data_IF_618410704784
#
_entry.id   IF_618410704784
#
_cell.length_a   1.000
_cell.length_b   1.000
_cell.length_c   1.000
_cell.angle_alpha   90.00
_cell.angle_beta   90.00
_cell.angle_gamma   90.00
#
_symmetry.space_group_name_H-M   'P 1'
#
loop_
_entity.id
_entity.type
_entity.pdbx_description
1 polymer ?
#
# COMPACT_ATOMS: atom_id res chain seq x y z
N UNK A 1 -23.40 14.46 -14.29
CA UNK A 1 -24.34 13.17 -13.99
C UNK A 1 -23.13 12.81 -12.33
N UNK A 2 -24.37 12.54 -11.74
CA UNK A 2 -23.56 12.27 -10.37
C UNK A 2 -23.52 10.52 -10.36
N UNK A 3 -22.40 10.13 -10.24
CA UNK A 3 -21.38 8.69 -10.02
C UNK A 3 -22.07 8.22 -8.93
N UNK A 4 -22.27 8.51 -8.12
CA UNK A 4 -23.08 7.92 -6.84
C UNK A 4 -24.47 6.69 -6.76
N UNK A 5 -24.68 6.73 -8.19
CA UNK A 5 -26.35 6.18 -8.16
C UNK A 5 -26.34 4.83 -8.38
N UNK A 6 -24.78 3.81 -8.92
CA UNK A 6 -25.44 2.54 -8.92
C UNK A 6 -24.37 2.23 -7.91
N UNK A 7 -25.18 1.29 -7.60
CA UNK A 7 -24.60 0.20 -6.41
C UNK A 7 -24.34 -0.82 -6.90
N UNK A 8 -23.37 -2.07 -6.42
CA UNK A 8 -23.24 -3.38 -7.15
C UNK A 8 -24.25 -4.17 -6.73
N UNK A 9 -25.67 -3.78 -6.48
CA UNK A 9 -26.59 -4.98 -6.01
C UNK A 9 -27.73 -4.39 -7.31
N UNK A 10 -27.42 -3.17 -8.31
CA UNK A 10 -28.74 -2.89 -9.14
C UNK A 10 -28.35 -3.85 -10.24
N UNK A 11 -29.86 -4.10 -10.60
CA UNK A 11 -29.97 -5.77 -11.92
C UNK A 11 -30.15 -5.17 -13.05
N UNK A 12 -29.71 -3.66 -13.32
CA UNK A 12 -29.17 -3.64 -14.40
C UNK A 12 -27.60 -3.35 -14.87
N UNK A 13 -27.58 -3.77 -15.88
CA UNK A 13 -25.79 -3.81 -16.14
C UNK A 13 -25.03 -2.64 -16.56
N UNK A 14 -24.28 -1.97 -15.32
CA UNK A 14 -23.57 -0.46 -15.94
C UNK A 14 -23.27 -0.61 -17.66
N UNK A 15 -24.08 0.54 -17.71
CA UNK A 15 -23.22 0.86 -18.98
C UNK A 15 -21.59 0.85 -19.40
N UNK A 16 -21.49 1.04 -20.66
CA UNK A 16 -19.74 0.56 -21.10
C UNK A 16 -18.92 2.30 -20.59
N UNK A 17 -19.56 2.75 -20.16
CA UNK A 17 -18.74 4.25 -19.38
C UNK A 17 -18.85 4.26 -18.11
N UNK A 18 -19.77 3.91 -17.43
CA UNK A 18 -19.52 3.70 -16.19
C UNK A 18 -18.43 2.40 -15.32
N UNK A 19 -18.82 1.34 -16.10
CA UNK A 19 -17.83 0.31 -15.82
C UNK A 19 -16.57 0.70 -16.35
N UNK A 20 -15.78 1.55 -17.44
CA UNK A 20 -14.72 1.89 -17.94
C UNK A 20 -14.13 2.92 -16.22
N UNK A 21 -15.10 3.63 -16.09
CA UNK A 21 -14.92 4.60 -14.97
C UNK A 21 -14.81 4.30 -13.54
N UNK A 22 -15.37 2.88 -13.28
CA UNK A 22 -15.36 2.60 -12.42
C UNK A 22 -13.93 1.51 -12.36
N UNK A 23 -13.36 1.32 -13.35
CA UNK A 23 -11.76 0.29 -13.58
C UNK A 23 -10.93 1.23 -13.44
N UNK A 24 -11.27 2.72 -13.89
CA UNK A 24 -10.54 3.52 -13.84
C UNK A 24 -10.00 4.07 -12.26
N UNK A 25 -10.73 4.23 -11.69
CA UNK A 25 -10.80 4.47 -10.30
C UNK A 25 -10.16 3.23 -9.52
N UNK A 26 -10.39 2.00 -9.78
CA UNK A 26 -10.15 0.88 -9.24
C UNK A 26 -8.24 0.89 -9.33
N UNK A 27 -8.07 0.71 -10.57
CA UNK A 27 -6.99 0.64 -11.12
C UNK A 27 -5.82 2.25 -10.77
N UNK A 28 -6.34 3.03 -10.14
CA UNK A 28 -5.82 4.38 -9.34
C UNK A 28 -5.35 4.20 -7.90
N UNK A 29 -6.90 3.59 -7.53
CA UNK A 29 -6.41 2.84 -6.19
C UNK A 29 -5.50 1.97 -5.98
N UNK A 30 -5.71 1.26 -6.71
CA UNK A 30 -4.28 -0.04 -6.12
C UNK A 30 -3.07 0.61 -6.79
N UNK A 31 -2.55 1.39 -7.88
CA UNK A 31 -1.39 2.01 -8.08
C UNK A 31 -1.19 2.73 -7.04
N UNK A 32 -1.76 3.54 -6.28
CA UNK A 32 -1.88 4.31 -5.10
C UNK A 32 -0.92 3.30 -3.50
N UNK A 33 -2.04 2.66 -3.24
CA UNK A 33 -2.14 1.29 -2.53
C UNK A 33 -0.37 0.75 -2.67
N UNK A 34 -0.60 0.04 -3.60
CA UNK A 34 0.87 -0.51 -3.71
C UNK A 34 2.22 0.88 -3.88
N UNK A 35 2.08 1.77 -4.16
CA UNK A 35 3.04 2.82 -3.87
C UNK A 35 3.29 3.09 -2.46
N UNK A 36 2.23 3.14 -1.86
CA UNK A 36 2.05 3.49 -0.44
C UNK A 36 3.01 2.25 0.69
N UNK A 37 2.34 0.87 0.38
CA UNK A 37 2.75 -0.29 0.66
C UNK A 37 4.48 -0.38 0.40
N UNK A 38 5.10 -0.05 -0.87
CA UNK A 38 6.33 0.07 -1.01
C UNK A 38 7.30 0.78 -0.10
N UNK A 39 6.48 2.17 -0.20
CA UNK A 39 7.51 3.36 0.81
C UNK A 39 7.02 2.61 2.16
N UNK A 40 6.27 1.79 3.26
CA UNK A 40 6.18 2.04 3.89
C UNK A 40 6.87 0.07 4.44
N UNK A 41 7.42 -0.25 3.44
CA UNK A 41 7.86 -1.83 3.81
C UNK A 41 9.75 -0.83 3.79
N UNK A 42 10.08 -0.27 2.58
CA UNK A 42 11.27 0.88 2.43
C UNK A 42 11.43 1.34 4.08
N UNK A 43 10.52 2.02 4.82
CA UNK A 43 10.86 2.50 6.27
C UNK A 43 10.74 1.45 6.88
N UNK A 44 10.15 0.37 7.02
CA UNK A 44 10.29 -0.69 8.15
C UNK A 44 11.68 -1.50 8.41
N UNK A 45 12.28 -1.79 6.99
CA UNK A 45 13.47 -2.05 6.51
C UNK A 45 14.24 -1.57 6.75
N UNK A 46 14.37 -0.28 6.80
CA UNK A 46 15.44 1.09 7.15
C UNK A 46 15.30 1.01 8.78
N UNK A 47 14.56 0.98 9.79
CA UNK A 47 14.04 0.91 11.27
C UNK A 47 14.88 -0.53 11.41
N UNK A 48 14.52 -1.36 10.81
CA UNK A 48 15.14 -2.97 10.64
C UNK A 48 16.54 -3.34 10.94
N UNK A 49 17.07 -2.70 9.81
CA UNK A 49 18.67 -2.41 9.77
C UNK A 49 19.25 -1.77 10.34
N UNK A 50 18.41 -0.68 11.34
CA UNK A 50 19.17 0.17 12.42
C UNK A 50 19.25 -0.19 13.85
N UNK A 51 17.87 -0.85 13.25
CA UNK A 51 17.96 -1.84 15.04
C UNK A 51 18.96 -3.19 14.95
N UNK A 52 18.77 -3.64 13.99
CA UNK A 52 20.30 -4.46 13.43
C UNK A 52 21.65 -4.42 14.03
N UNK A 53 22.14 -3.11 13.65
CA UNK A 53 23.12 -2.27 13.59
C UNK A 53 23.48 -2.13 15.12
N UNK A 54 22.47 -1.58 15.94
CA UNK A 54 22.33 -1.47 17.37
C UNK A 54 22.90 -2.50 18.17
N UNK A 55 21.73 -3.61 17.55
CA UNK A 55 22.52 -4.52 18.30
C UNK A 55 23.54 -5.11 18.32
N UNK A 56 23.95 -5.49 17.15
CA UNK A 56 25.76 -6.08 16.61
C UNK A 56 26.58 -4.95 17.50
N UNK A 57 26.73 -3.86 17.38
CA UNK A 57 27.15 -2.82 18.72
C UNK A 57 27.27 -3.31 19.48
N UNK A 58 26.04 -3.38 20.74
CA UNK A 58 25.95 -4.00 21.88
C UNK A 58 26.43 -5.11 21.86
N UNK A 59 25.87 -6.10 20.96
CA UNK A 59 26.94 -7.47 21.25
C UNK A 59 28.26 -7.38 21.18
N UNK A 60 28.54 -6.35 20.57
CA UNK A 60 30.47 -6.67 20.66
C UNK A 60 31.36 -5.78 21.34
N UNK A 61 30.40 -5.00 22.45
CA UNK A 61 30.46 -3.95 23.25
C UNK A 61 31.08 -5.28 24.59
N UNK A 62 29.80 -5.65 24.56
CA UNK A 62 29.89 -6.67 25.90
C UNK A 62 30.75 -8.12 25.84
N UNK A 63 31.28 -8.52 24.69
CA UNK A 63 32.39 -9.66 24.39
C UNK A 63 33.98 -8.91 24.72
N UNK A 64 34.19 -7.79 24.31
CA UNK A 64 35.03 -6.80 24.61
C UNK A 64 35.58 -6.37 25.78
N UNK A 65 34.76 -6.21 26.85
CA UNK A 65 34.82 -6.57 28.25
C UNK A 65 35.30 -7.52 29.38
#
# INVERSE_FOLDING_TARGET
>A
MKLNTYRLSSLEDPTDEQLHALMEQVAVAARESSRKAKRELERRMQEVREKLKAYRAKNVSDISM
#
